data_IF_922989957515
#
_entry.id   IF_922989957515
#
_cell.length_a   1.000
_cell.length_b   1.000
_cell.length_c   1.000
_cell.angle_alpha   90.00
_cell.angle_beta   90.00
_cell.angle_gamma   90.00
#
_symmetry.space_group_name_H-M   'P 1'
#
loop_
_entity.id
_entity.type
_entity.pdbx_description
1 polymer ?
#
# COMPACT_ATOMS: atom_id res chain seq x y z
N UNK A 1 -9.57 10.52 -3.55
CA UNK A 1 -9.02 11.72 -3.08
C UNK A 1 -9.46 13.06 -2.47
N UNK A 2 -10.75 12.90 -3.36
CA UNK A 2 -11.71 14.40 -2.71
C UNK A 2 -12.21 14.35 -1.43
N UNK A 3 -12.75 12.84 -0.75
CA UNK A 3 -13.27 12.28 -0.06
C UNK A 3 -12.36 12.36 1.45
N UNK A 4 -11.05 12.10 1.17
CA UNK A 4 -10.08 12.15 1.91
C UNK A 4 -9.66 13.81 2.65
N UNK A 5 -10.28 14.58 2.04
CA UNK A 5 -10.28 16.21 2.61
C UNK A 5 -9.22 16.75 1.68
N UNK A 6 -8.11 16.37 0.76
CA UNK A 6 -6.99 16.84 -0.01
C UNK A 6 -7.75 18.22 -1.46
N UNK A 7 -7.56 18.96 -1.20
CA UNK A 7 -7.35 20.33 -1.89
C UNK A 7 -6.86 19.60 -3.43
N UNK A 8 -7.77 20.50 -4.07
CA UNK A 8 -7.10 20.61 -5.85
C UNK A 8 -5.91 20.26 -6.06
N UNK A 9 -5.55 21.58 -5.86
CA UNK A 9 -3.65 21.51 -6.32
C UNK A 9 -3.01 20.30 -5.61
N UNK A 10 -3.01 19.31 -4.39
CA UNK A 10 -2.90 18.62 -3.84
C UNK A 10 -2.85 17.44 -4.96
N UNK A 11 -4.32 17.21 -5.15
CA UNK A 11 -4.50 16.20 -5.65
C UNK A 11 -4.08 16.01 -7.19
N UNK A 12 -3.88 17.18 -7.85
CA UNK A 12 -3.15 17.16 -8.87
C UNK A 12 -1.50 16.68 -9.09
N UNK A 13 -0.73 17.09 -7.99
CA UNK A 13 0.24 16.48 -7.12
C UNK A 13 0.63 14.85 -7.19
N UNK A 14 -0.14 14.48 -6.63
CA UNK A 14 -0.50 13.25 -6.16
C UNK A 14 -0.65 12.48 -7.11
N UNK A 15 -1.54 12.29 -8.61
CA UNK A 15 -2.32 12.29 -9.46
C UNK A 15 -0.67 11.84 -11.05
N UNK A 16 0.14 12.92 -10.30
CA UNK A 16 0.71 13.04 -11.57
C UNK A 16 2.48 12.50 -10.92
N UNK A 17 2.22 11.99 -9.17
CA UNK A 17 3.46 11.24 -8.88
C UNK A 17 3.19 10.47 -9.43
N UNK A 18 5.02 9.90 -9.79
CA UNK A 18 5.27 8.15 -9.99
C UNK A 18 5.12 7.56 -9.03
N UNK A 19 4.14 6.29 -9.16
CA UNK A 19 4.69 5.36 -7.90
C UNK A 19 4.95 4.07 -8.48
N UNK A 20 5.80 3.61 -7.85
CA UNK A 20 6.87 2.38 -8.26
C UNK A 20 6.07 1.26 -6.53
N UNK A 21 5.74 0.59 -6.84
CA UNK A 21 5.65 -0.82 -5.88
C UNK A 21 6.50 -1.64 -6.42
N UNK A 22 7.06 -2.08 -5.32
CA UNK A 22 8.24 -3.21 -4.81
C UNK A 22 8.12 -4.47 -4.09
N UNK A 23 7.54 -5.19 -4.86
CA UNK A 23 7.61 -6.76 -4.00
C UNK A 23 8.34 -7.43 -4.19
N UNK A 24 9.84 -7.67 -3.22
CA UNK A 24 11.10 -8.63 -3.19
C UNK A 24 11.06 -9.39 -2.17
N UNK A 25 12.02 -10.85 -2.50
CA UNK A 25 12.30 -11.73 -1.38
C UNK A 25 12.86 -10.52 -0.29
N UNK A 26 12.54 -10.66 1.11
CA UNK A 26 13.07 -10.05 2.11
C UNK A 26 14.66 -10.59 2.82
N UNK A 27 15.11 -10.00 3.65
CA UNK A 27 16.75 -10.07 3.77
C UNK A 27 16.74 -11.63 4.77
N UNK A 28 15.49 -11.95 5.52
CA UNK A 28 15.60 -13.14 5.77
C UNK A 28 14.67 -14.27 6.05
N UNK A 29 14.83 -15.24 5.98
CA UNK A 29 14.17 -16.65 5.01
C UNK A 29 13.05 -16.12 5.75
N UNK A 30 11.58 -16.63 4.79
CA UNK A 30 10.41 -16.99 4.64
C UNK A 30 10.12 -15.20 4.70
N UNK A 31 10.54 -14.35 4.90
CA UNK A 31 9.70 -13.00 4.46
C UNK A 31 10.11 -12.59 3.34
N UNK A 32 9.18 -11.34 3.15
CA UNK A 32 9.54 -10.39 2.02
C UNK A 32 9.81 -8.94 2.61
N UNK A 33 10.37 -8.16 1.12
CA UNK A 33 10.29 -7.06 0.95
C UNK A 33 9.61 -5.53 0.00
N UNK A 34 8.88 -4.81 1.22
CA UNK A 34 7.77 -4.29 0.44
C UNK A 34 8.37 -2.71 0.24
N UNK A 35 8.11 -2.13 -0.95
CA UNK A 35 8.57 -0.33 -0.82
C UNK A 35 7.82 0.35 -2.10
N UNK A 36 7.89 1.47 -1.75
CA UNK A 36 6.61 1.73 -2.34
C UNK A 36 7.80 3.78 -2.31
N UNK A 37 8.14 3.68 -3.62
CA UNK A 37 8.95 4.61 -4.54
C UNK A 37 8.02 5.75 -5.03
N UNK A 38 8.39 6.73 -4.69
CA UNK A 38 7.38 8.03 -5.26
C UNK A 38 8.67 9.00 -6.06
N UNK A 39 8.07 9.99 -6.63
CA UNK A 39 8.97 11.28 -7.22
C UNK A 39 9.12 12.07 -5.91
N UNK A 40 8.56 12.26 -4.96
CA UNK A 40 9.23 12.83 -3.80
C UNK A 40 9.77 11.96 -2.28
N UNK A 41 9.02 10.99 -1.83
CA UNK A 41 9.56 10.21 -0.73
C UNK A 41 9.53 8.53 -0.87
N UNK A 42 9.94 8.04 -0.72
CA UNK A 42 9.99 6.81 -0.31
C UNK A 42 9.96 6.41 0.80
N UNK A 43 9.12 4.90 0.81
CA UNK A 43 8.56 4.00 1.97
C UNK A 43 9.38 2.82 1.64
N UNK A 44 9.59 2.06 2.65
CA UNK A 44 10.37 0.67 2.45
C UNK A 44 10.54 -0.28 3.41
N UNK A 45 9.84 -1.28 3.94
CA UNK A 45 9.89 -2.04 5.08
C UNK A 45 10.24 -3.40 4.56
N UNK A 46 11.47 -4.63 5.25
CA UNK A 46 11.81 -5.58 4.87
C UNK A 46 11.72 -6.52 6.28
N UNK A 47 12.01 -7.33 6.29
CA UNK A 47 11.90 -8.75 6.97
C UNK A 47 10.23 -8.91 7.30
N UNK A 48 9.05 -8.45 6.23
CA UNK A 48 7.80 -8.64 6.17
C UNK A 48 7.34 -10.09 6.79
N UNK A 49 5.92 -10.32 7.58
CA UNK A 49 5.87 -11.72 7.44
C UNK A 49 4.34 -11.92 7.16
N UNK A 50 3.84 -12.40 6.56
CA UNK A 50 2.35 -12.37 6.30
C UNK A 50 1.87 -12.57 7.44
N UNK A 51 0.47 -12.18 8.09
CA UNK A 51 0.23 -12.21 9.81
C UNK A 51 0.72 -11.55 10.85
N UNK A 52 1.66 -10.98 10.19
CA UNK A 52 1.80 -10.40 11.78
C UNK A 52 2.40 -8.98 11.35
N UNK A 53 2.03 -8.07 12.46
CA UNK A 53 1.87 -6.79 12.69
C UNK A 53 3.35 -5.92 12.65
N UNK A 54 4.12 -4.86 12.25
CA UNK A 54 4.80 -4.13 12.15
C UNK A 54 4.52 -2.91 12.10
N UNK A 55 5.32 -1.97 12.61
CA UNK A 55 5.62 -0.22 12.84
C UNK A 55 6.20 -0.16 11.56
N UNK A 56 6.31 0.84 10.69
CA UNK A 56 6.20 1.72 9.43
C UNK A 56 6.30 2.73 9.14
N UNK A 57 6.85 3.55 8.26
CA UNK A 57 6.42 4.81 8.18
C UNK A 57 5.41 4.99 6.94
N UNK A 58 4.57 5.86 6.84
CA UNK A 58 3.86 6.10 6.07
C UNK A 58 4.77 7.14 4.98
N UNK A 59 3.58 7.29 3.58
CA UNK A 59 4.40 8.79 2.78
C UNK A 59 3.84 9.23 3.16
N UNK A 60 3.05 9.84 4.12
CA UNK A 60 2.39 11.16 4.93
C UNK A 60 3.39 11.25 6.80
N UNK A 61 4.39 10.72 6.59
CA UNK A 61 5.16 10.39 7.02
C UNK A 61 4.69 10.54 9.03
N UNK A 62 3.23 9.67 9.05
CA UNK A 62 3.52 9.57 9.95
C UNK A 62 3.52 7.97 10.37
N UNK A 63 3.66 7.47 11.49
CA UNK A 63 3.70 6.19 12.21
C UNK A 63 2.50 5.37 11.85
N UNK A 64 2.42 4.15 11.54
CA UNK A 64 1.44 3.66 11.11
C UNK A 64 1.48 2.06 11.49
N UNK A 65 1.35 1.24 12.58
CA UNK A 65 0.66 -0.18 12.35
C UNK A 65 0.40 -0.57 10.69
N UNK A 66 0.97 -1.72 10.56
CA UNK A 66 1.03 -2.28 9.29
C UNK A 66 0.89 -3.89 9.41
N UNK A 67 -0.57 -4.67 8.43
CA UNK A 67 -0.27 -5.84 8.31
C UNK A 67 -0.83 -6.38 7.11
N UNK A 68 0.08 -7.04 6.21
CA UNK A 68 -0.07 -7.66 5.59
C UNK A 68 -0.80 -9.46 5.87
N UNK A 69 -1.65 -9.42 4.76
CA UNK A 69 -2.38 -10.72 4.80
C UNK A 69 -2.53 -11.52 3.52
N UNK A 70 -2.81 -13.06 3.46
CA UNK A 70 -2.74 -13.65 2.08
C UNK A 70 -3.96 -14.13 2.07
N UNK A 71 -4.56 -13.90 1.20
CA UNK A 71 -5.60 -15.41 0.79
C UNK A 71 -5.52 -15.86 -0.12
N UNK A 72 -5.50 -17.38 -0.56
CA UNK A 72 -4.42 -18.06 -1.32
C UNK A 72 -6.03 -17.95 -2.33
N UNK A 73 -7.25 -18.45 -1.66
CA UNK A 73 -8.38 -18.72 -2.74
C UNK A 73 -8.74 -17.29 -3.85
N UNK A 74 -8.86 -16.08 -3.29
CA UNK A 74 -9.02 -15.32 -4.13
C UNK A 74 -7.55 -14.98 -4.36
N UNK A 75 -6.20 -15.28 -4.35
CA UNK A 75 -5.32 -14.59 -4.93
C UNK A 75 -5.12 -13.10 -4.67
N UNK A 76 -5.74 -12.57 -3.34
CA UNK A 76 -5.53 -11.32 -3.04
C UNK A 76 -4.70 -10.94 -2.01
N UNK A 77 -3.49 -10.27 -1.67
CA UNK A 77 -2.92 -9.54 -0.79
C UNK A 77 -3.85 -8.36 0.08
N UNK A 78 -4.13 -8.50 0.93
CA UNK A 78 -4.25 -7.05 1.94
C UNK A 78 -3.33 -6.60 2.90
N UNK A 79 -3.11 -5.16 2.67
CA UNK A 79 -2.56 -4.30 3.76
C UNK A 79 -3.54 -3.52 4.39
N UNK A 80 -3.39 -3.74 5.48
CA UNK A 80 -3.77 -2.60 6.24
C UNK A 80 -2.90 -1.66 7.23
N UNK A 81 -3.23 -0.75 6.80
CA UNK A 81 -2.56 0.60 8.22
C UNK A 81 -3.86 1.29 8.70
N UNK A 82 -3.20 1.56 10.02
CA UNK A 82 -3.93 1.92 11.17
C UNK A 82 -2.71 3.04 11.74
N UNK A 83 -2.63 4.48 11.74
CA UNK A 83 -1.64 5.24 12.06
C UNK A 83 -1.92 5.42 13.52
N UNK A 84 -0.23 5.06 14.08
CA UNK A 84 -0.19 5.02 15.65
C UNK A 84 -0.83 6.35 16.14
N UNK A 85 -2.31 5.99 17.61
CA UNK A 85 -2.79 6.65 17.87
C UNK A 85 -4.63 6.65 17.63
N UNK A 86 -4.25 6.35 16.11
CA UNK A 86 -6.02 6.62 15.51
C UNK A 86 -6.74 5.47 16.04
N UNK A 87 -8.35 5.87 16.35
CA UNK A 87 -9.33 4.68 16.55
C UNK A 87 -8.89 3.45 15.43
N UNK A 88 -9.27 2.27 15.83
CA UNK A 88 -9.11 0.97 14.50
C UNK A 88 -10.01 1.57 13.35
N UNK A 89 -11.33 2.20 13.98
CA UNK A 89 -12.30 2.39 12.40
C UNK A 89 -11.81 3.23 11.25
N UNK A 90 -10.46 3.55 11.55
CA UNK A 90 -9.85 4.54 10.59
C UNK A 90 -8.52 3.47 9.86
N UNK A 91 -8.89 2.35 9.92
CA UNK A 91 -8.00 1.80 9.54
C UNK A 91 -8.12 1.83 7.70
N UNK A 92 -7.08 2.29 7.25
CA UNK A 92 -7.30 2.06 5.98
C UNK A 92 -6.51 0.52 5.42
N UNK A 93 -7.36 0.15 4.34
CA UNK A 93 -7.18 -1.18 3.77
C UNK A 93 -6.79 -0.86 1.94
N UNK A 94 -5.57 -1.78 1.69
CA UNK A 94 -5.21 -2.08 0.66
C UNK A 94 -5.62 -3.15 -0.09
N UNK A 95 -6.18 -3.47 -1.34
CA UNK A 95 -5.92 -5.01 -1.54
C UNK A 95 -5.54 -4.80 -2.94
N UNK A 96 -4.65 -5.97 -3.00
CA UNK A 96 -3.93 -6.31 -4.18
C UNK A 96 -3.71 -7.92 -4.80
N UNK A 97 -4.17 -7.71 -6.27
CA UNK A 97 -4.19 -8.50 -7.16
C UNK A 97 -3.46 -8.92 -8.65
N UNK A 98 -3.18 -9.70 -9.16
CA UNK A 98 -2.96 -9.43 -10.40
C UNK A 98 -3.92 -9.98 -11.38
N UNK A 99 -4.05 -9.08 -12.48
CA UNK A 99 -4.66 -9.26 -13.42
C UNK A 99 -3.69 -8.62 -14.78
N UNK A 100 -3.27 -9.99 -15.59
CA UNK A 100 -2.40 -10.20 -16.72
C UNK A 100 -1.16 -10.03 -16.30
N UNK A 101 -1.01 -8.64 -17.16
CA UNK A 101 0.61 -7.86 -16.66
C UNK A 101 0.44 -6.87 -15.67
N UNK A 102 -0.55 -6.66 -14.87
CA UNK A 102 -0.94 -5.49 -14.42
C UNK A 102 -1.28 -6.39 -12.80
N UNK A 103 -0.66 -5.05 -11.41
CA UNK A 103 -0.58 -5.40 -10.22
C UNK A 103 -1.54 -4.34 -10.21
N UNK A 104 -2.85 -4.89 -9.74
CA UNK A 104 -4.14 -4.06 -9.35
C UNK A 104 -4.29 -3.92 -7.66
N UNK A 105 -3.99 -2.17 -7.41
CA UNK A 105 -4.74 -2.17 -6.40
C UNK A 105 -6.20 -1.33 -5.94
N UNK A 106 -7.03 -2.09 -5.13
CA UNK A 106 -8.50 -1.57 -4.93
C UNK A 106 -8.22 -1.45 -3.36
N UNK A 107 -9.02 -0.02 -3.73
CA UNK A 107 -8.82 1.00 -2.25
C UNK A 107 -10.94 1.17 -2.68
N UNK A 108 -11.20 1.23 -1.25
CA UNK A 108 -12.64 1.31 -0.82
C UNK A 108 -12.58 3.01 0.45
N UNK A 109 -13.14 4.13 0.61
CA UNK A 109 -13.38 4.93 1.35
C UNK A 109 -14.56 5.48 1.31
N UNK A 110 -15.65 5.54 2.58
CA UNK A 110 -17.08 5.78 2.69
C UNK A 110 -17.61 5.78 1.12
N UNK A 111 -17.91 4.71 1.13
CA UNK A 111 -18.34 4.05 -0.32
C UNK A 111 -17.82 4.51 -1.75
N UNK A 112 -16.75 5.14 -1.43
CA UNK A 112 -16.28 6.00 -3.00
C UNK A 112 -15.24 4.51 -3.24
N UNK A 113 -14.97 3.70 -4.57
CA UNK A 113 -13.84 2.88 -4.65
C UNK A 113 -13.14 3.59 -5.41
N UNK A 114 -11.57 3.39 -5.31
CA UNK A 114 -10.54 3.57 -5.81
C UNK A 114 -9.65 2.44 -6.89
N UNK A 115 -9.64 2.21 -8.22
CA UNK A 115 -8.19 0.95 -8.26
C UNK A 115 -7.01 1.77 -9.28
N UNK A 116 -6.07 1.43 -8.87
CA UNK A 116 -4.66 1.74 -9.37
C UNK A 116 -4.09 0.50 -10.16
N UNK A 117 -3.80 0.78 -11.38
CA UNK A 117 -3.07 -0.27 -12.40
C UNK A 117 -1.56 -0.08 -12.11
N UNK A 118 -0.98 -0.66 -12.04
CA UNK A 118 0.80 -0.78 -11.85
C UNK A 118 1.19 -1.96 -12.78
N UNK A 119 1.42 -0.98 -14.03
CA UNK A 119 2.13 -2.27 -15.29
C UNK A 119 3.18 -2.92 -14.60
N UNK A 120 3.67 -4.29 -14.70
CA UNK A 120 4.85 -5.07 -14.84
C UNK A 120 5.94 -4.20 -14.72
N UNK A 121 7.16 -4.18 -14.50
CA UNK A 121 8.14 -3.65 -15.30
C UNK A 121 9.15 -5.29 -15.11
N UNK A 122 9.99 -5.32 -16.11
CA UNK A 122 10.66 -6.72 -16.30
C UNK A 122 12.05 -5.87 -15.28
N UNK A 123 12.43 -6.86 -14.84
CA UNK A 123 13.85 -6.18 -14.23
C UNK A 123 15.00 -6.87 -14.92
#
# INVERSE_FOLDING_TARGET
>A
MTVLGYGWLMRKVILFASITKVFKKGSKPETFQFKTLTSKKNVAADNIVFGEKFDSEGLDSYQHHVLFTYDPVKEVVTESRLKIGDPEENTDFYHYHIEGDYLVLNMAWKGVNCKHFYKRMEA
#
